data_IF_644670797776
#
_entry.id   IF_644670797776
#
_cell.length_a   1.000
_cell.length_b   1.000
_cell.length_c   1.000
_cell.angle_alpha   90.00
_cell.angle_beta   90.00
_cell.angle_gamma   90.00
#
_symmetry.space_group_name_H-M   'P 1'
#
loop_
_entity.id
_entity.type
_entity.pdbx_description
1 polymer ?
#
# COMPACT_ATOMS: atom_id res chain seq x y z
N UNK A 1 22.09 18.28 -23.82
CA UNK A 1 22.87 17.21 -22.88
C UNK A 1 22.27 16.56 -21.71
N UNK A 2 22.25 15.37 -21.22
CA UNK A 2 21.57 14.83 -20.36
C UNK A 2 23.11 14.29 -19.31
N UNK A 3 22.94 15.57 -18.38
CA UNK A 3 24.06 15.42 -17.50
C UNK A 3 23.35 13.92 -16.60
N UNK A 4 24.13 12.87 -16.46
CA UNK A 4 23.67 11.85 -15.67
C UNK A 4 24.15 12.21 -14.19
N UNK A 5 22.34 11.91 -13.37
CA UNK A 5 22.19 11.97 -12.18
C UNK A 5 23.39 10.98 -11.58
N UNK A 6 24.08 11.98 -10.31
CA UNK A 6 25.09 10.83 -9.52
C UNK A 6 23.88 9.88 -8.75
N UNK A 7 24.82 8.61 -8.80
CA UNK A 7 24.06 7.35 -8.07
C UNK A 7 22.73 7.32 -6.90
N UNK A 8 23.18 8.05 -6.01
CA UNK A 8 22.68 8.50 -5.33
C UNK A 8 21.21 9.89 -5.72
N UNK A 9 21.63 10.85 -5.96
CA UNK A 9 20.62 11.91 -6.46
C UNK A 9 19.19 10.85 -6.78
N UNK A 10 19.86 9.70 -7.85
CA UNK A 10 18.85 8.93 -8.17
C UNK A 10 18.03 8.12 -7.33
N UNK A 11 18.82 7.53 -6.19
CA UNK A 11 18.31 6.96 -5.55
C UNK A 11 16.95 7.38 -4.43
N UNK A 12 17.65 9.05 -4.25
CA UNK A 12 16.57 10.22 -3.51
C UNK A 12 15.34 10.34 -4.15
N UNK A 13 15.56 10.49 -5.79
CA UNK A 13 14.05 10.50 -6.46
C UNK A 13 13.17 9.38 -6.24
N UNK A 14 14.20 8.28 -6.12
CA UNK A 14 13.18 7.05 -6.32
C UNK A 14 12.45 6.64 -5.27
N UNK A 15 13.07 7.12 -4.21
CA UNK A 15 12.53 7.16 -2.62
C UNK A 15 11.22 8.09 -2.41
N UNK A 16 11.96 9.04 -2.51
CA UNK A 16 10.78 9.91 -2.10
C UNK A 16 9.52 10.22 -2.97
N UNK A 17 9.65 9.98 -4.24
CA UNK A 17 8.78 9.65 -5.57
C UNK A 17 7.93 8.67 -4.96
N UNK A 18 8.19 6.98 -4.38
CA UNK A 18 7.65 6.42 -4.31
C UNK A 18 6.74 6.40 -2.48
N UNK A 19 7.58 7.55 -2.07
CA UNK A 19 7.02 7.84 -0.82
C UNK A 19 5.81 8.73 -0.69
N UNK A 20 5.75 9.45 -1.34
CA UNK A 20 4.83 10.44 -1.92
C UNK A 20 3.99 9.92 -2.95
N UNK A 21 3.85 8.78 -3.39
CA UNK A 21 2.88 7.94 -4.32
C UNK A 21 2.61 9.05 -5.44
N UNK A 22 3.90 9.51 -6.17
CA UNK A 22 3.79 10.12 -7.51
C UNK A 22 4.12 9.31 -8.59
N UNK A 23 3.18 9.72 -9.90
CA UNK A 23 3.07 8.84 -10.79
C UNK A 23 4.69 8.19 -11.17
N UNK A 24 4.37 7.24 -11.70
CA UNK A 24 5.86 6.24 -12.22
C UNK A 24 6.24 6.68 -13.08
N UNK A 25 5.81 7.75 -14.61
CA UNK A 25 6.05 8.06 -15.39
C UNK A 25 6.87 9.08 -15.14
N UNK A 26 5.97 10.27 -14.45
CA UNK A 26 6.96 11.24 -13.57
C UNK A 26 8.23 11.03 -12.75
N UNK A 27 8.30 10.40 -11.96
CA UNK A 27 9.70 9.69 -11.31
C UNK A 27 10.88 9.28 -12.43
N UNK A 28 10.09 8.35 -13.55
CA UNK A 28 11.04 7.70 -14.53
C UNK A 28 11.72 9.13 -15.56
N UNK A 29 10.65 9.53 -15.74
CA UNK A 29 10.95 11.38 -16.63
C UNK A 29 12.20 11.88 -15.91
N UNK A 30 11.71 12.59 -14.17
CA UNK A 30 12.89 13.27 -14.09
C UNK A 30 13.77 12.41 -13.47
N UNK A 31 14.62 10.96 -13.90
CA UNK A 31 15.80 10.38 -13.65
C UNK A 31 16.19 9.98 -15.17
N UNK A 32 15.82 10.51 -16.05
CA UNK A 32 15.89 10.11 -17.10
C UNK A 32 15.67 8.56 -17.79
N UNK A 33 14.55 7.90 -17.31
CA UNK A 33 14.98 6.28 -17.81
C UNK A 33 14.04 5.76 -18.18
N UNK A 34 13.45 4.35 -18.62
CA UNK A 34 12.63 3.82 -18.84
C UNK A 34 11.93 3.06 -17.16
N UNK A 35 10.19 3.20 -17.36
CA UNK A 35 9.45 2.56 -16.50
C UNK A 35 9.98 1.22 -16.04
N UNK A 36 10.73 0.57 -17.04
CA UNK A 36 10.96 -0.92 -16.54
C UNK A 36 12.40 -0.64 -16.19
N UNK A 37 12.91 0.10 -16.21
CA UNK A 37 14.43 0.30 -15.41
C UNK A 37 13.99 1.08 -13.76
N UNK A 38 13.69 1.85 -13.39
CA UNK A 38 12.75 2.38 -12.19
C UNK A 38 11.87 1.23 -11.78
N UNK A 39 11.59 0.59 -12.28
CA UNK A 39 10.50 -0.69 -11.51
C UNK A 39 11.82 -1.77 -10.60
N UNK A 40 12.97 -1.88 -12.06
CA UNK A 40 13.86 -2.86 -11.78
C UNK A 40 14.93 -2.64 -10.43
N UNK A 41 14.88 -1.15 -10.08
CA UNK A 41 15.92 -0.23 -9.56
C UNK A 41 14.88 -0.26 -7.93
N UNK A 42 13.74 0.48 -8.03
CA UNK A 42 12.68 0.66 -7.19
C UNK A 42 12.87 -0.70 -5.79
N UNK A 43 12.76 -1.49 -7.24
CA UNK A 43 12.64 -3.56 -6.21
C UNK A 43 13.90 -3.56 -5.33
N UNK A 44 14.93 -3.35 -6.12
CA UNK A 44 16.66 -3.43 -5.80
C UNK A 44 16.96 -2.66 -4.43
N UNK A 45 15.77 -1.53 -4.10
CA UNK A 45 15.95 -0.54 -3.11
C UNK A 45 14.97 -1.20 -2.08
N UNK A 46 14.20 -2.27 -2.48
CA UNK A 46 13.13 -1.99 -0.85
C UNK A 46 12.31 -1.70 -0.88
N UNK A 47 12.19 -0.58 -1.93
CA UNK A 47 10.75 0.15 -1.88
C UNK A 47 9.78 0.42 -2.30
N UNK A 48 9.28 -0.85 -2.59
CA UNK A 48 8.14 -1.41 -3.57
C UNK A 48 7.75 -2.56 -2.98
N UNK A 49 6.68 -3.30 -3.00
CA UNK A 49 6.14 -4.49 -2.38
C UNK A 49 6.57 -5.59 -2.44
N UNK A 50 7.00 -6.86 -2.15
CA UNK A 50 7.60 -8.11 -2.57
C UNK A 50 6.55 -8.78 -3.73
N UNK A 51 6.51 -9.87 -4.29
CA UNK A 51 5.75 -10.10 -4.91
C UNK A 51 4.67 -11.17 -4.03
N UNK A 52 5.23 -11.22 -3.32
CA UNK A 52 4.00 -12.12 -2.24
C UNK A 52 3.40 -10.93 -1.22
N UNK A 53 3.55 -9.50 -0.74
CA UNK A 53 2.93 -8.85 -0.02
C UNK A 53 2.02 -7.99 -1.22
N UNK A 54 2.46 -8.12 -3.31
CA UNK A 54 1.39 -7.91 -4.24
C UNK A 54 0.52 -8.72 -4.19
N UNK A 55 0.90 -9.97 -4.07
CA UNK A 55 0.06 -10.99 -4.14
C UNK A 55 -1.52 -10.70 -3.07
N UNK A 56 -0.83 -11.01 -1.81
CA UNK A 56 -1.61 -10.72 -0.91
C UNK A 56 -2.18 -8.92 -0.86
N UNK A 57 -1.61 -8.31 -1.21
CA UNK A 57 -2.95 -6.64 -1.42
C UNK A 57 -3.80 -6.91 -2.50
N UNK A 58 -3.60 -7.83 -3.52
CA UNK A 58 -4.35 -7.94 -4.29
C UNK A 58 -5.48 -9.24 -4.35
N UNK A 59 -5.14 -10.14 -3.18
CA UNK A 59 -6.20 -10.81 -2.88
C UNK A 59 -7.02 -10.15 -1.65
N UNK A 60 -6.65 -8.87 -1.24
CA UNK A 60 -7.68 -8.16 -0.64
C UNK A 60 -7.81 -8.18 0.74
N UNK A 61 -8.43 -7.48 1.48
CA UNK A 61 -8.79 -7.98 2.98
C UNK A 61 -9.21 -8.96 3.52
N UNK A 62 -7.92 -9.53 4.36
CA UNK A 62 -7.98 -11.00 5.20
C UNK A 62 -8.57 -10.95 6.38
N UNK A 63 -9.72 -11.41 6.77
CA UNK A 63 -10.55 -11.58 8.14
C UNK A 63 -9.45 -12.01 8.88
N UNK A 64 -8.69 -11.35 9.72
CA UNK A 64 -7.85 -11.73 10.99
C UNK A 64 -8.50 -13.04 11.70
N UNK A 65 -7.64 -14.54 11.52
CA UNK A 65 -8.05 -15.83 12.08
C UNK A 65 -8.44 -15.93 12.82
N UNK A 66 -8.23 -15.27 14.38
CA UNK A 66 -9.20 -14.98 15.57
C UNK A 66 -10.65 -13.74 15.61
N UNK A 67 -11.06 -13.58 14.53
CA UNK A 67 -11.81 -12.52 13.74
C UNK A 67 -12.47 -13.65 13.09
N UNK A 68 -12.49 -14.73 12.43
CA UNK A 68 -12.83 -15.23 11.01
C UNK A 68 -14.16 -15.63 11.56
N UNK A 69 -14.33 -15.98 12.69
CA UNK A 69 -15.71 -17.12 13.26
C UNK A 69 -16.90 -15.85 13.67
N UNK A 70 -16.78 -14.41 14.10
CA UNK A 70 -17.96 -13.37 14.73
C UNK A 70 -18.15 -12.92 13.43
N UNK A 71 -17.03 -12.82 12.53
CA UNK A 71 -17.26 -11.67 11.13
C UNK A 71 -18.41 -12.62 10.76
N UNK A 72 -18.34 -13.68 10.23
CA UNK A 72 -18.89 -14.79 9.46
C UNK A 72 -20.35 -15.16 9.98
N UNK A 73 -20.37 -14.83 11.32
CA UNK A 73 -21.81 -15.60 12.44
C UNK A 73 -22.03 -13.82 11.89
N UNK A 74 -21.62 -12.66 11.93
CA UNK A 74 -22.34 -11.73 11.92
C UNK A 74 -22.69 -11.57 9.73
N UNK A 75 -21.49 -11.81 9.22
CA UNK A 75 -22.29 -11.70 7.51
C UNK A 75 -23.78 -13.02 7.48
N UNK A 76 -23.36 -14.13 7.89
CA UNK A 76 -24.67 -14.75 8.00
C UNK A 76 -25.94 -14.26 8.42
N UNK A 77 -25.55 -13.41 9.46
CA UNK A 77 -27.16 -12.97 10.20
C UNK A 77 -27.77 -11.88 9.75
N UNK A 78 -27.19 -11.14 8.33
CA UNK A 78 -27.78 -9.96 7.91
C UNK A 78 -28.08 -8.78 8.74
N UNK A 79 -27.20 -8.64 10.02
CA UNK A 79 -27.35 -7.30 11.02
C UNK A 79 -25.55 -7.17 10.82
N UNK A 80 -25.72 -5.81 9.98
CA UNK A 80 -24.74 -5.65 10.06
C UNK A 80 -24.54 -3.99 9.31
N UNK A 81 -24.57 -3.10 10.66
CA UNK A 81 -23.56 -1.76 9.84
C UNK A 81 -21.93 -1.58 9.60
N UNK A 82 -21.92 -1.25 9.10
CA UNK A 82 -20.35 -1.21 7.98
C UNK A 82 -19.20 -0.67 9.30
N UNK A 83 -19.84 0.35 10.08
CA UNK A 83 -19.09 0.36 11.05
C UNK A 83 -18.39 -0.64 12.21
N UNK A 84 -19.75 -1.40 12.56
CA UNK A 84 -19.53 -2.17 13.65
C UNK A 84 -18.50 -3.45 13.15
N UNK A 85 -18.69 -4.04 11.86
CA UNK A 85 -17.84 -4.69 11.12
C UNK A 85 -16.32 -4.30 11.23
N UNK A 86 -16.23 -2.86 10.68
CA UNK A 86 -14.56 -2.34 10.77
C UNK A 86 -14.17 -1.92 11.66
N UNK A 87 -14.28 -2.31 13.02
CA UNK A 87 -14.61 -2.18 14.54
C UNK A 87 -14.05 -3.66 14.65
N UNK A 88 -14.62 -4.57 14.57
CA UNK A 88 -14.37 -6.43 14.76
C UNK A 88 -13.51 -6.75 14.25
N UNK A 89 -12.88 -6.12 12.69
CA UNK A 89 -11.99 -6.41 12.01
C UNK A 89 -10.75 -5.78 12.45
N UNK A 90 -10.73 -4.35 13.27
CA UNK A 90 -9.55 -3.99 13.98
C UNK A 90 -8.96 -2.73 13.19
N UNK A 91 -10.20 -2.35 11.60
CA UNK A 91 -10.01 -0.96 10.72
C UNK A 91 -9.85 -0.09 11.72
N UNK A 92 -11.22 0.10 12.55
CA UNK A 92 -11.14 1.52 13.38
C UNK A 92 -10.65 0.97 14.63
N UNK A 93 -10.34 1.96 15.67
CA UNK A 93 -10.31 1.62 17.37
C UNK A 93 -11.83 1.89 17.72
N UNK A 94 -12.40 1.49 18.71
CA UNK A 94 -13.58 1.61 19.61
C UNK A 94 -13.54 3.39 19.98
N UNK A 95 -12.37 4.18 19.96
CA UNK A 95 -12.27 5.01 20.68
C UNK A 95 -12.78 6.04 19.71
N UNK A 96 -13.23 5.80 18.50
CA UNK A 96 -13.63 6.87 17.41
C UNK A 96 -15.47 6.79 17.61
N UNK A 97 -15.75 6.89 18.74
CA UNK A 97 -17.14 7.31 19.27
C UNK A 97 -17.24 8.53 20.03
N UNK A 98 -16.42 9.52 20.34
CA UNK A 98 -16.45 10.86 20.78
C UNK A 98 -16.96 11.80 19.52
N UNK A 99 -18.50 11.85 19.64
CA UNK A 99 -19.10 13.57 19.64
C UNK A 99 -19.40 14.00 18.09
N UNK A 100 -20.24 13.53 17.60
CA UNK A 100 -21.13 14.34 16.96
C UNK A 100 -22.62 14.88 17.23
#
# INVERSE_FOLDING_TARGET
>A
MNTKLNSEARRKIILDGYGNNEPLKVIAERIGCSLASLKVTASKLGCTRTPKEAAEFRRGFHVPENKRRDYYQLMIAGQYRARECAVILGLLTEESSGNR
#
